data_IF_784320110651
#
_entry.id   IF_784320110651
#
_cell.length_a   1.000
_cell.length_b   1.000
_cell.length_c   1.000
_cell.angle_alpha   90.00
_cell.angle_beta   90.00
_cell.angle_gamma   90.00
#
_symmetry.space_group_name_H-M   'P 1'
#
loop_
_entity.id
_entity.type
_entity.pdbx_description
1 polymer ?
#
# COMPACT_ATOMS: atom_id res chain seq x y z
N UNK A 1 -4.23 -11.00 -18.06
CA UNK A 1 -4.47 -9.70 -16.81
C UNK A 1 -4.00 -8.63 -17.62
N UNK A 2 -4.86 -7.09 -17.84
CA UNK A 2 -4.01 -6.14 -18.55
C UNK A 2 -3.13 -5.81 -17.43
N UNK A 3 -2.12 -4.84 -17.87
CA UNK A 3 -1.30 -4.01 -16.36
C UNK A 3 -2.16 -2.87 -15.38
N UNK A 4 -3.33 -2.22 -15.96
CA UNK A 4 -4.39 -1.36 -14.95
C UNK A 4 -5.13 -2.59 -14.42
N UNK A 5 -5.19 -3.94 -14.26
CA UNK A 5 -5.63 -4.70 -13.59
C UNK A 5 -5.05 -5.03 -12.18
N UNK A 6 -3.90 -4.86 -12.38
CA UNK A 6 -2.67 -5.23 -11.46
C UNK A 6 -2.70 -4.11 -10.12
N UNK A 7 -2.27 -2.97 -10.81
CA UNK A 7 -2.79 -1.62 -10.07
C UNK A 7 -3.83 -1.51 -8.84
N UNK A 8 -5.06 -1.99 -9.91
CA UNK A 8 -6.12 -2.05 -9.02
C UNK A 8 -6.43 -2.97 -8.21
N UNK A 9 -5.88 -4.40 -8.32
CA UNK A 9 -5.84 -5.29 -7.09
C UNK A 9 -4.84 -5.11 -5.73
N UNK A 10 -4.17 -3.89 -5.97
CA UNK A 10 -3.31 -3.62 -5.02
C UNK A 10 -4.17 -2.74 -3.73
N UNK A 11 -5.49 -2.00 -4.07
CA UNK A 11 -5.90 -1.30 -3.12
C UNK A 11 -7.28 -1.90 -2.78
N UNK A 12 -7.59 -1.24 -1.75
CA UNK A 12 -8.94 -1.42 -0.64
C UNK A 12 -9.30 -0.21 -0.07
N UNK A 13 -10.54 -0.41 0.44
CA UNK A 13 -11.20 0.59 0.85
C UNK A 13 -11.54 0.42 2.30
N UNK A 14 -11.05 1.91 2.96
CA UNK A 14 -11.10 2.19 4.32
C UNK A 14 -12.28 3.02 4.64
N UNK A 15 -13.35 2.45 5.45
CA UNK A 15 -14.26 2.99 6.10
C UNK A 15 -15.30 2.05 7.41
N UNK A 16 -16.44 2.60 6.85
CA UNK A 16 -17.30 2.66 8.34
C UNK A 16 -18.26 1.30 8.33
N UNK A 17 -18.47 0.31 8.84
CA UNK A 17 -19.98 -0.59 8.71
C UNK A 17 -21.07 0.45 8.71
N UNK A 18 -22.01 0.63 8.34
CA UNK A 18 -23.36 1.51 8.50
C UNK A 18 -24.53 0.64 7.93
N UNK A 19 -25.62 0.86 7.79
CA UNK A 19 -26.99 0.52 7.44
C UNK A 19 -27.16 -0.34 6.44
N UNK A 20 -26.26 0.47 5.46
CA UNK A 20 -26.38 -0.40 4.15
C UNK A 20 -24.61 -1.10 3.35
N UNK A 21 -24.28 -1.32 4.77
CA UNK A 21 -23.26 -2.65 4.51
C UNK A 21 -21.59 -1.39 4.98
N UNK A 22 -21.57 -0.49 4.15
CA UNK A 22 -20.35 -0.10 4.41
C UNK A 22 -20.44 1.51 3.71
N UNK A 23 -19.29 2.15 4.60
CA UNK A 23 -19.55 3.73 3.63
C UNK A 23 -17.68 4.00 3.59
N UNK A 24 -17.55 3.73 2.44
CA UNK A 24 -16.10 4.46 2.26
C UNK A 24 -15.46 5.53 2.55
N UNK A 25 -14.12 6.15 3.50
CA UNK A 25 -13.63 7.27 3.82
C UNK A 25 -12.53 7.20 3.00
N UNK A 26 -12.12 6.61 2.18
CA UNK A 26 -10.76 6.83 1.92
C UNK A 26 -9.74 5.23 1.38
N UNK A 27 -8.81 5.24 0.51
CA UNK A 27 -8.29 4.16 -0.30
C UNK A 27 -6.72 3.57 0.86
N UNK A 28 -6.54 2.60 0.83
CA UNK A 28 -5.23 2.10 0.95
C UNK A 28 -5.21 1.52 0.15
N UNK A 29 -3.21 0.21 0.34
CA UNK A 29 -3.18 -0.42 -0.19
C UNK A 29 -2.39 -1.48 0.06
N UNK A 30 -1.95 -2.62 -0.63
CA UNK A 30 -1.49 -4.02 0.21
C UNK A 30 0.21 -3.81 -0.25
N UNK A 31 0.94 -3.60 0.56
CA UNK A 31 2.65 -3.65 0.14
C UNK A 31 3.03 -5.10 1.16
N UNK A 32 4.15 -5.61 0.76
CA UNK A 32 4.84 -5.73 1.94
C UNK A 32 6.64 -5.78 1.54
N UNK A 33 7.21 -6.16 2.50
CA UNK A 33 9.16 -6.54 3.03
C UNK A 33 9.14 -7.80 3.32
N UNK A 34 10.52 -8.17 3.46
CA UNK A 34 11.15 -9.61 4.24
C UNK A 34 11.96 -8.99 4.41
N UNK A 35 12.18 -9.67 6.30
CA UNK A 35 12.94 -9.29 6.94
C UNK A 35 13.10 -10.81 8.22
N UNK A 36 14.39 -11.33 7.89
CA UNK A 36 14.84 -12.70 8.74
C UNK A 36 13.63 -13.91 8.27
N UNK A 37 13.99 -14.27 6.61
CA UNK A 37 13.51 -15.35 5.73
C UNK A 37 11.91 -14.97 6.06
N UNK A 38 11.27 -14.04 6.95
CA UNK A 38 9.67 -13.93 7.05
C UNK A 38 8.87 -12.99 5.76
N UNK A 39 7.60 -13.04 5.36
CA UNK A 39 7.26 -12.26 4.44
C UNK A 39 6.07 -11.68 5.25
N UNK A 40 6.39 -9.98 5.56
CA UNK A 40 5.71 -9.21 6.51
C UNK A 40 4.42 -8.16 5.41
N UNK A 41 3.02 -8.41 5.14
CA UNK A 41 2.19 -7.97 4.71
C UNK A 41 1.68 -7.14 5.58
N UNK A 42 1.54 -5.78 5.14
CA UNK A 42 0.76 -4.51 5.30
C UNK A 42 0.05 -3.60 4.26
N UNK A 43 -1.45 -3.32 5.15
CA UNK A 43 -2.24 -2.56 4.75
C UNK A 43 -1.91 -0.87 4.98
N UNK A 44 -1.51 -0.30 3.64
CA UNK A 44 -1.00 1.06 4.17
C UNK A 44 -1.77 2.13 3.54
N UNK A 45 -2.28 3.01 4.39
CA UNK A 45 -2.86 4.39 4.21
C UNK A 45 -2.72 5.66 4.89
N UNK A 46 -3.21 6.75 4.53
CA UNK A 46 -3.40 7.79 5.35
C UNK A 46 -3.28 7.65 6.93
N UNK A 47 -2.63 8.27 7.63
CA UNK A 47 -2.85 8.34 9.03
C UNK A 47 -4.22 9.27 9.64
N UNK A 48 -4.48 9.85 8.58
CA UNK A 48 -5.54 11.14 9.15
C UNK A 48 -7.20 10.21 9.37
N UNK A 49 -7.16 9.34 8.35
CA UNK A 49 -8.42 8.16 8.18
C UNK A 49 -8.30 7.51 9.34
N UNK A 50 -7.36 7.13 9.94
CA UNK A 50 -7.45 6.45 11.06
C UNK A 50 -7.31 6.80 12.40
N UNK A 51 -6.69 7.34 12.62
CA UNK A 51 -6.61 8.73 13.74
C UNK A 51 -7.71 9.43 14.66
N UNK A 52 -8.81 9.33 14.03
CA UNK A 52 -10.16 9.45 14.89
C UNK A 52 -10.81 8.93 16.02
N UNK A 53 -10.21 8.11 16.16
CA UNK A 53 -10.00 6.51 17.44
C UNK A 53 -11.68 5.47 16.91
N UNK A 54 -12.23 5.53 15.77
CA UNK A 54 -13.22 4.74 15.54
C UNK A 54 -12.84 3.68 14.84
N UNK A 55 -13.31 2.53 15.67
CA UNK A 55 -13.37 1.12 14.73
C UNK A 55 -13.57 1.52 13.32
N UNK A 56 -12.30 0.88 12.17
CA UNK A 56 -12.72 1.72 10.89
C UNK A 56 -12.59 0.15 10.42
N UNK A 57 -12.98 -0.69 9.03
CA UNK A 57 -13.20 -1.36 8.44
C UNK A 57 -12.50 -1.39 7.09
N UNK A 58 -11.85 -2.21 6.56
CA UNK A 58 -11.20 -2.11 5.50
C UNK A 58 -11.84 -3.19 4.75
N UNK A 59 -12.63 -3.01 3.45
CA UNK A 59 -13.78 -3.57 2.52
C UNK A 59 -12.53 -4.21 1.53
N UNK A 60 -12.54 -5.38 1.36
CA UNK A 60 -11.38 -6.19 0.48
C UNK A 60 -12.23 -7.14 -0.78
N UNK A 61 -11.54 -6.73 -1.60
CA UNK A 61 -12.44 -7.91 -3.37
C UNK A 61 -12.14 -9.47 -3.00
N UNK A 62 -12.43 -10.11 -3.03
CA UNK A 62 -12.91 -11.64 -3.26
C UNK A 62 -12.94 -12.49 -4.65
N UNK A 63 -12.35 -13.13 -4.82
CA UNK A 63 -12.22 -14.21 -6.31
C UNK A 63 -13.63 -14.38 -6.74
N UNK A 64 -14.44 -14.58 -5.62
CA UNK A 64 -15.79 -15.04 -6.01
C UNK A 64 -16.88 -13.87 -7.01
N UNK A 65 -15.91 -12.94 -7.13
CA UNK A 65 -16.93 -11.36 -7.37
C UNK A 65 -17.62 -10.59 -6.59
N UNK A 66 -17.62 -11.00 -5.00
CA UNK A 66 -18.09 -10.00 -4.21
C UNK A 66 -16.78 -9.60 -3.22
N UNK A 67 -17.33 -8.53 -1.92
CA UNK A 67 -16.47 -7.83 -1.41
C UNK A 67 -16.23 -8.56 0.27
N UNK A 68 -15.22 -8.75 1.15
CA UNK A 68 -15.85 -9.07 2.56
C UNK A 68 -15.48 -7.34 3.39
N UNK A 69 -15.74 -7.26 4.05
CA UNK A 69 -15.71 -5.89 5.54
C UNK A 69 -14.63 -6.65 6.19
N UNK A 70 -13.71 -6.41 6.93
CA UNK A 70 -12.64 -6.34 7.63
C UNK A 70 -12.86 -5.39 9.06
N UNK A 71 -13.05 -5.75 9.83
CA UNK A 71 -13.00 -4.70 11.34
C UNK A 71 -11.72 -4.94 11.33
N UNK A 72 -11.04 -3.53 11.41
CA UNK A 72 -9.55 -3.25 12.05
C UNK A 72 -9.74 -3.27 13.72
N UNK A 73 -8.83 -4.08 14.27
CA UNK A 73 -8.29 -3.52 15.73
C UNK A 73 -7.34 -2.45 15.68
N UNK A 74 -8.12 -1.54 16.26
CA UNK A 74 -7.79 -0.11 16.57
C UNK A 74 -6.15 -0.15 17.24
N UNK A 75 -6.05 -1.29 17.69
CA UNK A 75 -4.40 -1.72 18.43
C UNK A 75 -3.53 -1.82 18.06
N UNK A 76 -3.76 -2.61 16.73
CA UNK A 76 -2.65 -3.04 15.87
C UNK A 76 -2.41 -1.61 14.69
N UNK A 77 -2.90 -0.72 14.19
CA UNK A 77 -2.27 0.20 13.51
C UNK A 77 -0.82 0.50 13.69
N UNK A 78 0.35 0.78 13.26
CA UNK A 78 1.24 1.40 13.57
C UNK A 78 1.22 2.49 12.63
N UNK A 79 1.36 3.16 13.37
CA UNK A 79 1.79 5.12 13.19
C UNK A 79 3.17 5.47 12.97
N UNK A 80 3.38 6.39 11.67
CA UNK A 80 4.52 6.61 12.06
C UNK A 80 5.14 7.26 13.18
N UNK A 81 6.73 7.15 13.48
CA UNK A 81 6.80 8.03 15.16
C UNK A 81 7.26 8.89 15.04
N UNK A 82 7.18 9.78 13.91
CA UNK A 82 7.04 11.21 13.65
C UNK A 82 5.62 11.31 13.57
N UNK A 83 5.40 12.62 14.38
CA UNK A 83 4.16 13.20 14.46
C UNK A 83 3.17 13.15 13.60
N UNK A 84 3.51 13.89 12.59
CA UNK A 84 3.06 15.41 11.46
C UNK A 84 3.24 14.18 10.19
N UNK A 85 4.14 12.73 10.32
CA UNK A 85 3.98 12.08 9.47
C UNK A 85 2.57 11.45 9.09
N UNK A 86 2.03 11.59 7.81
CA UNK A 86 0.65 11.33 7.90
C UNK A 86 0.44 9.57 6.29
N UNK A 87 0.94 8.60 7.64
CA UNK A 87 0.85 7.92 7.03
C UNK A 87 0.82 6.77 8.47
N UNK A 88 -0.18 5.11 7.85
CA UNK A 88 0.15 4.23 9.14
C UNK A 88 0.08 3.12 8.12
N UNK A 89 -0.03 1.35 8.80
CA UNK A 89 0.35 0.94 8.38
C UNK A 89 -0.43 -0.78 9.41
N UNK A 90 -1.49 -1.52 8.36
CA UNK A 90 -2.57 -2.47 9.29
C UNK A 90 -1.48 -3.70 9.29
N UNK A 91 -1.22 -4.31 10.00
CA UNK A 91 -0.37 -6.05 9.78
C UNK A 91 -1.36 -6.73 9.54
N UNK A 92 -1.47 -7.49 7.54
CA UNK A 92 -1.98 -8.62 6.98
C UNK A 92 -1.90 -9.83 7.73
N UNK A 93 -2.96 -10.47 7.79
CA UNK A 93 -2.77 -11.72 7.78
C UNK A 93 -2.37 -12.98 6.24
N UNK A 94 -2.61 -12.33 5.74
CA UNK A 94 -2.75 -12.91 4.04
C UNK A 94 -1.27 -13.03 3.95
N UNK A 95 -1.15 -14.06 2.94
CA UNK A 95 0.64 -14.34 2.56
C UNK A 95 0.56 -13.71 0.98
N UNK A 96 1.58 -12.75 1.05
CA UNK A 96 1.75 -11.60 0.39
C UNK A 96 2.52 -12.17 -0.89
N UNK A 97 3.12 -13.37 -0.91
CA UNK A 97 4.05 -14.18 -2.04
C UNK A 97 3.13 -15.61 -2.22
N UNK A 98 1.76 -15.57 -1.79
CA UNK A 98 1.51 -17.05 -2.01
C UNK A 98 -0.06 -16.52 -2.54
N UNK A 99 -0.85 -17.80 -2.28
CA UNK A 99 -2.47 -17.63 -2.55
C UNK A 99 -3.35 -16.50 -1.19
N UNK A 100 -3.69 -15.47 -1.46
CA UNK A 100 -4.80 -14.41 -1.06
C UNK A 100 -5.74 -15.06 -0.22
N UNK A 101 -6.40 -16.51 -1.30
CA UNK A 101 -7.76 -17.07 -0.93
C UNK A 101 -8.13 -16.71 0.12
N UNK A 102 -9.62 -15.90 -0.03
CA UNK A 102 -10.37 -15.93 -0.90
C UNK A 102 -10.21 -14.80 -1.52
N UNK A 103 -9.78 -13.93 -1.00
CA UNK A 103 -9.13 -12.52 -1.82
C UNK A 103 -8.49 -12.27 -3.16
N UNK A 104 -8.76 -11.55 -3.64
CA UNK A 104 -8.58 -10.58 -5.14
C UNK A 104 -7.48 -9.77 -4.76
N UNK A 105 -6.00 -9.60 -3.86
CA UNK A 105 -5.40 -9.10 -3.97
C UNK A 105 -3.97 -9.37 -4.33
N UNK A 106 -3.32 -8.09 -5.08
CA UNK A 106 -1.99 -8.33 -5.38
C UNK A 106 -1.19 -7.03 -4.09
N UNK A 107 0.47 -8.06 -3.60
CA UNK A 107 1.31 -6.75 -2.84
C UNK A 107 1.84 -6.13 -3.50
N UNK A 108 2.10 -4.62 -3.36
CA UNK A 108 3.24 -4.06 -4.03
C UNK A 108 4.55 -4.55 -3.04
N UNK A 109 5.79 -5.22 -3.94
CA UNK A 109 6.81 -5.34 -3.47
C UNK A 109 7.51 -3.69 -3.74
N UNK A 110 7.67 -3.24 -2.25
CA UNK A 110 7.91 -2.09 -2.47
C UNK A 110 9.10 -1.62 -2.32
N UNK A 111 10.24 -2.21 -2.40
CA UNK A 111 11.58 -2.45 -1.85
C UNK A 111 12.20 -2.39 -3.69
N UNK A 112 11.27 -3.24 -4.22
CA UNK A 112 11.29 -3.30 -5.89
C UNK A 112 10.71 -2.49 -7.06
N UNK A 113 9.70 -1.79 -6.42
CA UNK A 113 8.46 -1.09 -6.76
C UNK A 113 9.23 0.43 -6.91
N UNK A 114 9.69 0.81 -5.49
CA UNK A 114 9.57 1.92 -5.23
C UNK A 114 10.73 2.88 -5.88
N UNK A 115 10.68 4.15 -6.23
CA UNK A 115 11.61 4.55 -6.77
C UNK A 115 12.36 5.73 -6.11
N UNK A 116 13.62 5.51 -5.41
CA UNK A 116 14.48 6.43 -4.46
C UNK A 116 14.56 7.87 -4.71
N UNK A 117 14.82 8.82 -4.41
CA UNK A 117 14.93 10.35 -4.91
C UNK A 117 15.75 10.46 -5.97
N UNK A 118 17.16 9.54 -5.91
CA UNK A 118 18.02 9.45 -7.30
C UNK A 118 17.11 8.92 -8.17
N UNK A 119 16.90 7.66 -8.11
CA UNK A 119 16.22 6.58 -9.02
C UNK A 119 15.22 7.44 -10.04
N UNK A 120 14.49 7.85 -9.25
CA UNK A 120 13.45 8.97 -9.86
C UNK A 120 14.38 10.21 -10.81
N UNK A 121 14.92 10.88 -10.38
CA UNK A 121 15.71 11.84 -10.96
C UNK A 121 16.77 10.80 -12.14
N UNK A 122 17.13 10.20 -12.22
CA UNK A 122 17.81 8.79 -13.34
C UNK A 122 16.14 8.30 -14.09
N UNK A 123 15.10 8.16 -13.58
CA UNK A 123 13.94 7.69 -14.39
C UNK A 123 13.76 8.72 -15.80
N UNK A 124 14.09 10.12 -15.28
CA UNK A 124 13.21 11.09 -16.24
C UNK A 124 12.23 11.51 -15.57
N UNK A 125 11.57 11.96 -14.63
CA UNK A 125 10.18 11.43 -13.66
C UNK A 125 10.37 13.10 -13.77
N UNK A 126 9.88 13.87 -14.78
CA UNK A 126 10.11 15.37 -14.48
C UNK A 126 8.46 16.04 -13.90
N UNK A 127 8.24 17.59 -13.48
CA UNK A 127 7.22 18.14 -13.69
C UNK A 127 6.89 18.37 -15.38
N UNK A 128 4.91 17.96 -15.19
CA UNK A 128 4.47 17.66 -16.06
C UNK A 128 4.29 16.36 -16.92
N UNK A 129 4.32 15.47 -16.13
CA UNK A 129 4.83 13.80 -16.32
C UNK A 129 3.62 13.29 -15.80
N UNK A 130 2.98 12.38 -16.40
CA UNK A 130 1.52 11.85 -16.76
C UNK A 130 1.66 10.39 -15.18
N UNK A 131 0.97 10.53 -14.44
CA UNK A 131 0.70 9.64 -12.87
C UNK A 131 -0.49 9.05 -13.28
N UNK A 132 -0.47 7.89 -12.27
CA UNK A 132 -1.79 6.90 -12.69
C UNK A 132 -2.11 6.53 -10.40
N UNK A 133 -3.49 7.22 -10.50
CA UNK A 133 -3.82 7.16 -9.08
C UNK A 133 -4.69 5.96 -9.05
N UNK A 134 -4.52 5.08 -8.50
CA UNK A 134 -5.41 4.16 -8.28
C UNK A 134 -6.28 4.14 -6.77
N UNK A 135 -7.14 4.42 -6.87
CA UNK A 135 -8.46 4.36 -5.73
C UNK A 135 -9.92 4.49 -5.71
N UNK A 136 -10.43 5.03 -4.53
CA UNK A 136 -11.88 5.23 -4.47
C UNK A 136 -11.97 6.01 -5.36
N UNK A 137 -13.58 6.49 -5.66
CA UNK A 137 -14.53 7.27 -6.48
C UNK A 137 -15.67 6.98 -5.53
N UNK A 138 -15.96 8.32 -4.57
CA UNK A 138 -16.39 8.46 -3.07
C UNK A 138 -18.16 8.35 -3.91
N UNK A 139 -18.68 8.14 -4.79
CA UNK A 139 -19.89 8.40 -5.24
C UNK A 139 -20.50 7.21 -5.86
N UNK A 140 -19.27 6.25 -6.04
CA UNK A 140 -19.62 4.92 -6.82
C UNK A 140 -18.27 3.70 -6.13
N UNK A 141 -18.75 3.31 -4.58
CA UNK A 141 -17.80 2.74 -4.00
C UNK A 141 -17.82 0.67 -4.74
N UNK A 142 -19.32 0.77 -5.45
CA UNK A 142 -19.63 -0.19 -5.67
C UNK A 142 -20.67 -1.30 -4.37
N UNK A 143 -21.51 -2.02 -4.95
CA UNK A 143 -22.30 -2.63 -4.12
C UNK A 143 -22.05 -4.15 -3.66
N UNK A 144 -21.63 -4.88 -4.62
CA UNK A 144 -21.07 -6.12 -4.32
C UNK A 144 -19.57 -6.56 -3.79
N UNK A 145 -18.76 -5.38 -4.87
CA UNK A 145 -17.29 -5.52 -4.27
C UNK A 145 -16.88 -4.06 -5.05
N UNK A 146 -15.66 -3.73 -4.25
CA UNK A 146 -14.83 -2.41 -4.52
C UNK A 146 -15.01 -1.91 -5.83
N UNK A 147 -14.71 -0.87 -6.24
CA UNK A 147 -14.64 -0.22 -7.92
C UNK A 147 -13.51 0.53 -7.79
N UNK A 148 -12.25 0.17 -7.83
CA UNK A 148 -10.92 1.38 -7.76
C UNK A 148 -10.87 1.88 -9.20
N UNK A 149 -11.18 2.75 -9.10
CA UNK A 149 -10.79 3.35 -10.53
C UNK A 149 -9.52 3.90 -10.81
N UNK A 150 -9.00 4.39 -12.02
CA UNK A 150 -7.62 4.57 -12.29
C UNK A 150 -7.77 6.39 -12.77
N UNK A 151 -7.29 6.99 -12.18
CA UNK A 151 -7.16 8.02 -12.28
C UNK A 151 -5.59 8.82 -13.09
N UNK A 152 -6.11 9.40 -14.36
CA UNK A 152 -4.63 9.96 -14.73
C UNK A 152 -4.27 11.31 -14.11
N UNK A 153 -3.09 11.68 -13.94
CA UNK A 153 -3.07 12.94 -13.52
C UNK A 153 -1.39 13.38 -13.45
N UNK A 154 -1.08 14.88 -13.45
CA UNK A 154 0.00 15.21 -14.22
C UNK A 154 0.66 15.25 -12.28
N UNK A 155 2.48 15.52 -12.51
CA UNK A 155 2.91 16.07 -11.76
C UNK A 155 3.09 17.65 -11.91
N UNK A 156 2.56 18.39 -10.95
CA UNK A 156 2.34 20.17 -10.87
C UNK A 156 3.53 20.36 -10.30
N UNK A 157 4.48 19.94 -9.66
CA UNK A 157 5.29 20.20 -8.82
C UNK A 157 6.14 19.58 -8.35
N UNK A 158 7.29 19.60 -7.99
CA UNK A 158 8.46 18.51 -7.45
C UNK A 158 9.32 19.26 -6.26
N UNK A 159 9.00 19.80 -5.32
CA UNK A 159 9.23 20.81 -4.03
C UNK A 159 10.86 20.29 -3.57
N UNK A 160 11.66 20.92 -3.36
CA UNK A 160 12.67 20.64 -2.59
C UNK A 160 12.66 20.55 -1.18
N UNK A 161 11.66 20.93 -0.44
CA UNK A 161 11.59 21.89 0.79
C UNK A 161 10.06 20.83 1.52
N UNK A 162 10.12 20.21 2.32
CA UNK A 162 8.68 20.07 3.11
C UNK A 162 7.78 21.19 3.01
N UNK A 163 6.15 20.28 2.03
CA UNK A 163 5.05 21.44 2.48
C UNK A 163 4.43 21.22 3.43
N UNK A 164 4.74 22.33 4.77
CA UNK A 164 3.50 22.83 5.89
C UNK A 164 2.14 21.81 5.77
N UNK A 165 1.52 20.96 6.80
CA UNK A 165 2.38 20.88 8.07
C UNK A 165 3.07 19.69 8.01
N UNK A 166 3.36 19.15 7.12
CA UNK A 166 4.00 17.58 6.76
C UNK A 166 5.43 18.04 6.72
N UNK A 167 6.37 16.80 7.52
CA UNK A 167 7.87 17.05 7.27
C UNK A 167 8.25 16.70 6.37
N UNK A 168 7.59 15.79 5.57
CA UNK A 168 7.86 15.33 4.39
C UNK A 168 7.65 16.22 3.23
N UNK A 169 9.05 15.95 2.20
CA UNK A 169 8.64 16.32 0.98
C UNK A 169 7.87 15.72 0.25
N UNK A 170 6.82 16.47 -0.76
CA UNK A 170 5.69 15.50 -1.23
C UNK A 170 5.72 16.39 -2.46
N UNK A 171 5.30 15.28 -3.82
CA UNK A 171 4.89 16.04 -4.87
C UNK A 171 3.58 16.63 -4.74
N UNK A 172 3.49 17.73 -5.78
CA UNK A 172 1.82 18.62 -5.77
C UNK A 172 1.37 17.88 -7.20
N UNK A 173 0.24 17.10 -7.42
CA UNK A 173 -0.43 16.20 -7.83
C UNK A 173 -1.61 17.26 -8.80
N UNK A 174 -1.89 17.77 -9.98
CA UNK A 174 -2.52 18.02 -10.66
C UNK A 174 -3.64 16.90 -10.84
N UNK A 175 -4.94 16.85 -10.37
CA UNK A 175 -5.46 16.03 -10.12
C UNK A 175 -7.09 16.31 -10.11
N UNK A 176 -8.26 16.07 -10.52
CA UNK A 176 -9.66 16.80 -10.42
C UNK A 176 -9.89 15.42 -9.04
N UNK A 177 -9.36 15.60 -7.89
CA UNK A 177 -10.02 15.26 -6.09
C UNK A 177 -11.51 15.38 -6.30
N UNK A 178 -11.99 14.16 -6.27
CA UNK A 178 -13.24 13.85 -5.38
C UNK A 178 -12.80 13.10 -4.59
N UNK A 179 -13.37 13.37 -3.50
CA UNK A 179 -13.26 12.54 -2.07
C UNK A 179 -13.10 11.28 -2.00
N UNK A 180 -12.32 10.52 -1.11
CA UNK A 180 -11.66 9.20 -0.75
C UNK A 180 -10.33 8.74 -1.45
N UNK A 181 -9.38 9.85 -1.94
CA UNK A 181 -8.44 9.49 -2.59
C UNK A 181 -6.92 9.09 -1.59
N UNK A 182 -7.52 9.90 -0.64
CA UNK A 182 -6.61 9.82 0.56
C UNK A 182 -6.40 8.17 1.00
N UNK A 183 -5.19 7.77 0.73
CA UNK A 183 -3.83 6.55 1.14
C UNK A 183 -4.10 6.01 -0.71
N UNK A 184 -4.36 6.40 -1.99
CA UNK A 184 -4.55 5.98 -2.68
C UNK A 184 -2.78 5.95 -3.15
N UNK A 185 -2.34 4.75 -3.74
CA UNK A 185 -0.89 4.96 -4.29
C UNK A 185 -1.09 5.81 -5.54
N UNK A 186 0.04 5.69 -5.97
CA UNK A 186 0.87 6.75 -7.18
C UNK A 186 1.41 6.23 -7.95
N UNK A 187 1.04 5.78 -9.10
CA UNK A 187 2.45 4.97 -10.05
C UNK A 187 2.84 6.12 -11.45
N UNK A 188 4.35 5.64 -11.97
CA UNK A 188 4.57 6.09 -13.15
C UNK A 188 4.36 5.56 -13.83
N UNK A 189 4.61 5.14 -15.20
CA UNK A 189 4.38 4.40 -16.38
C UNK A 189 5.96 4.42 -16.89
N UNK A 190 7.17 4.09 -17.13
CA UNK A 190 7.71 4.43 -17.51
C UNK A 190 8.30 4.05 -19.55
N UNK A 191 7.44 3.20 -19.82
CA UNK A 191 6.88 2.93 -21.38
C UNK A 191 6.45 3.81 -22.05
N UNK A 192 5.59 4.99 -21.47
CA UNK A 192 5.08 6.02 -22.07
C UNK A 192 6.18 7.50 -21.78
N UNK A 193 6.92 7.21 -20.74
CA UNK A 193 8.08 8.43 -21.08
C UNK A 193 9.38 8.71 -21.86
N UNK A 194 9.07 7.70 -23.04
CA UNK A 194 10.20 7.51 -23.66
C UNK A 194 11.70 7.49 -22.96
N UNK A 195 11.74 6.83 -21.88
CA UNK A 195 12.81 7.11 -21.28
C UNK A 195 13.51 5.53 -22.09
N UNK A 196 14.44 5.65 -22.81
CA UNK A 196 15.49 4.81 -23.22
C UNK A 196 16.21 4.03 -22.02
N UNK A 197 16.00 4.48 -21.08
CA UNK A 197 17.19 4.23 -19.82
C UNK A 197 16.81 2.90 -19.26
N UNK A 198 17.60 1.97 -18.84
CA UNK A 198 17.85 0.77 -17.88
C UNK A 198 17.33 0.63 -16.54
N UNK A 199 16.40 1.05 -16.22
CA UNK A 199 15.43 0.97 -14.96
C UNK A 199 15.04 -0.34 -15.47
N UNK A 200 15.27 -1.84 -14.63
CA UNK A 200 14.59 -2.78 -14.80
C UNK A 200 13.52 -2.56 -14.39
N UNK A 201 12.31 -3.01 -15.15
CA UNK A 201 11.02 -2.73 -14.64
C UNK A 201 10.45 -3.57 -13.11
N UNK A 202 9.91 -2.71 -12.28
CA UNK A 202 9.50 -3.73 -11.17
C UNK A 202 9.12 -4.86 -11.58
N UNK A 203 9.71 -6.16 -10.52
CA UNK A 203 8.69 -7.33 -10.16
C UNK A 203 7.86 -7.42 -9.39
N UNK A 204 6.70 -7.23 -10.12
CA UNK A 204 5.63 -7.64 -9.23
C UNK A 204 5.11 -9.03 -9.38
N UNK A 205 6.36 -9.50 -8.31
CA UNK A 205 6.50 -11.06 -8.38
C UNK A 205 5.05 -12.07 -7.67
N UNK A 206 3.81 -12.48 -8.17
CA UNK A 206 3.43 -13.60 -7.81
C UNK A 206 4.60 -14.94 -7.84
N UNK A 207 5.36 -14.89 -7.27
CA UNK A 207 6.00 -15.93 -6.79
C UNK A 207 5.10 -17.50 -6.15
N UNK A 208 4.24 -18.21 -6.66
CA UNK A 208 4.11 -19.23 -6.33
C UNK A 208 5.36 -20.48 -5.79
N UNK A 209 4.10 -20.78 -4.42
CA UNK A 209 5.93 -21.40 -3.32
C UNK A 209 5.30 -23.03 -4.55
N UNK A 210 4.42 -23.49 -5.11
CA UNK A 210 4.45 -24.98 -5.56
C UNK A 210 5.08 -24.85 -6.76
N UNK A 211 5.96 -24.02 -7.02
CA UNK A 211 7.33 -24.39 -7.87
C UNK A 211 6.81 -24.46 -9.38
N UNK A 212 5.57 -24.38 -9.85
CA UNK A 212 5.33 -23.61 -10.98
C UNK A 212 5.43 -22.69 -11.66
N UNK A 213 6.60 -22.63 -12.64
CA UNK A 213 7.21 -21.36 -13.17
C UNK A 213 6.37 -20.70 -13.70
N UNK A 214 5.11 -19.72 -13.40
CA UNK A 214 4.93 -18.62 -13.89
C UNK A 214 5.46 -17.70 -14.38
N UNK A 215 4.55 -17.10 -15.87
CA UNK A 215 5.01 -15.55 -16.35
C UNK A 215 5.27 -14.68 -14.55
N UNK A 216 6.27 -14.19 -15.24
CA UNK A 216 6.76 -13.18 -13.84
C UNK A 216 6.16 -11.95 -14.63
N UNK A 217 5.25 -11.02 -14.26
CA UNK A 217 4.60 -10.13 -14.94
C UNK A 217 5.59 -8.73 -14.48
N UNK A 218 6.06 -8.61 -15.38
CA UNK A 218 7.34 -7.23 -15.56
C UNK A 218 6.14 -6.62 -15.73
N UNK A 219 5.74 -5.17 -14.74
CA UNK A 219 5.18 -4.29 -15.30
C UNK A 219 5.77 -3.42 -15.10
N UNK A 220 5.15 -1.98 -15.56
CA UNK A 220 6.47 -0.67 -16.10
C UNK A 220 5.86 0.19 -15.73
N UNK A 221 5.02 -0.27 -14.66
CA UNK A 221 4.37 1.00 -13.17
C UNK A 221 5.69 1.38 -11.92
N UNK A 222 6.10 1.93 -11.74
CA UNK A 222 6.74 2.63 -10.39
C UNK A 222 5.66 3.21 -9.45
N UNK A 223 6.16 2.56 -8.41
CA UNK A 223 5.55 3.64 -7.46
C UNK A 223 6.04 4.24 -6.41
N UNK A 224 5.23 6.02 -7.01
CA UNK A 224 6.53 7.21 -7.34
C UNK A 224 5.92 7.69 -5.44
N UNK A 225 4.27 7.08 -5.14
CA UNK A 225 4.10 8.06 -3.72
C UNK A 225 2.91 7.36 -3.59
N UNK A 226 2.30 8.20 -2.15
CA UNK A 226 0.66 7.75 -1.58
C UNK A 226 0.13 9.29 -1.73
N UNK A 227 -1.24 9.62 -2.03
CA UNK A 227 -1.64 10.65 -1.51
C UNK A 227 -2.26 10.77 -0.45
N UNK A 228 -2.08 12.35 -0.31
CA UNK A 228 -2.00 12.68 1.67
C UNK A 228 -3.18 13.11 1.50
N UNK A 229 -3.79 14.28 0.70
CA UNK A 229 -4.86 15.23 0.82
C UNK A 229 -5.28 15.47 -0.69
N UNK A 230 -6.58 16.10 -0.89
CA UNK A 230 -6.50 17.32 -1.85
C UNK A 230 -6.57 18.55 -0.94
N UNK A 231 -6.00 19.53 -1.22
CA UNK A 231 -6.28 20.87 -0.96
C UNK A 231 -7.20 21.49 -1.81
N UNK A 232 -8.24 21.80 -0.60
CA UNK A 232 -9.44 22.37 -0.71
C UNK A 232 -9.26 23.98 -0.44
N UNK A 233 -8.85 24.87 -0.88
CA UNK A 233 -9.27 26.32 -0.60
C UNK A 233 -10.05 26.75 -0.05
N UNK A 234 -10.24 27.12 1.13
CA UNK A 234 -10.77 27.79 1.93
C UNK A 234 -10.19 29.53 1.57
N UNK A 235 -11.71 30.12 0.59
CA UNK A 235 -11.44 31.47 0.84
C UNK A 235 -11.72 31.85 1.81
N UNK A 236 -10.98 32.54 2.56
CA UNK A 236 -10.88 33.65 3.51
C UNK A 236 -11.31 34.95 2.65
N UNK A 237 -12.16 35.06 3.74
CA UNK A 237 -13.15 36.42 2.72
C UNK A 237 -12.21 37.75 2.34
N UNK A 238 -10.75 37.88 2.75
CA UNK A 238 -9.78 39.27 2.55
C UNK A 238 -9.83 39.52 0.82
N UNK A 239 -10.33 38.23 0.11
CA UNK A 239 -10.06 38.49 -1.65
C UNK A 239 -10.96 38.84 -1.92
N UNK A 240 -12.23 38.35 -1.90
CA UNK A 240 -13.33 39.25 -1.98
C UNK A 240 -14.56 39.07 -1.42
N UNK A 241 -15.07 40.98 -0.36
CA UNK A 241 -15.29 41.28 0.46
C UNK A 241 -17.05 41.06 0.30
N UNK A 242 -17.65 40.93 -1.05
CA UNK A 242 -18.88 41.22 -2.12
C UNK A 242 -18.79 39.83 -2.71
N UNK A 243 -18.06 38.80 -2.47
CA UNK A 243 -18.23 37.32 -2.85
C UNK A 243 -19.81 37.03 -2.33
N UNK A 244 -19.87 35.81 -3.00
CA UNK A 244 -21.56 34.98 -1.96
C UNK A 244 -20.42 34.37 -0.77
N UNK A 245 -21.05 34.42 -0.02
CA UNK A 245 -20.30 33.81 1.43
C UNK A 245 -20.44 32.51 0.58
N UNK A 246 -19.84 31.95 0.31
CA UNK A 246 -19.17 30.41 -0.24
C UNK A 246 -18.46 29.63 1.29
N UNK A 247 -19.82 28.57 2.12
CA UNK A 247 -19.43 27.31 2.43
C UNK A 247 -18.68 26.30 1.39
N UNK A 248 -18.47 26.80 -0.06
CA UNK A 248 -17.91 26.09 -0.62
C UNK A 248 -16.19 25.90 -0.72
N UNK A 249 -15.91 24.51 -0.23
CA UNK A 249 -14.67 24.01 -0.32
C UNK A 249 -14.42 24.03 -1.88
N UNK A 250 -14.07 25.55 -2.38
CA UNK A 250 -13.27 24.62 -3.62
C UNK A 250 -12.12 24.07 -3.97
N UNK A 251 -12.33 22.45 -4.98
CA UNK A 251 -11.04 22.50 -4.90
C UNK A 251 -10.08 22.54 -5.85
N UNK A 252 -8.88 23.51 -5.45
CA UNK A 252 -7.67 23.45 -6.20
C UNK A 252 -7.70 22.63 -7.49
N UNK A 253 -7.88 21.34 -7.59
CA UNK A 253 -7.66 20.52 -8.65
C UNK A 253 -6.02 19.95 -8.26
N UNK A 254 -5.22 20.47 -6.96
CA UNK A 254 -4.28 19.96 -6.70
C UNK A 254 -4.42 19.03 -5.26
N UNK A 255 -3.87 17.74 -5.49
CA UNK A 255 -3.28 16.55 -4.40
C UNK A 255 -1.92 17.25 -3.83
N UNK A 256 -1.73 16.78 -2.36
CA UNK A 256 -0.44 16.50 -1.92
C UNK A 256 0.24 14.55 -1.98
N UNK A 257 1.18 14.55 -2.56
CA UNK A 257 1.41 13.15 -2.61
C UNK A 257 2.46 13.13 -1.39
N UNK A 258 2.94 11.92 -1.05
CA UNK A 258 4.17 11.49 0.02
C UNK A 258 5.02 10.93 -0.74
N UNK A 259 6.22 11.03 -0.85
CA UNK A 259 6.66 10.21 -2.26
C UNK A 259 7.41 8.76 -1.39
N UNK A 260 7.50 8.30 -2.31
CA UNK A 260 7.68 6.34 -2.26
C UNK A 260 9.09 6.38 -1.96
N UNK A 261 10.11 7.13 -1.51
CA UNK A 261 11.24 7.46 -0.40
C UNK A 261 10.41 6.71 1.13
N UNK A 262 9.92 8.19 1.29
CA UNK A 262 9.10 8.18 2.40
C UNK A 262 8.00 6.89 3.17
N UNK A 263 7.71 6.55 2.32
CA UNK A 263 6.86 5.22 2.33
C UNK A 263 7.99 4.33 2.49
N UNK A 264 8.68 3.83 1.90
CA UNK A 264 9.96 2.49 2.19
C UNK A 264 10.12 2.83 3.21
N UNK A 265 11.15 4.30 4.19
CA UNK A 265 11.77 4.66 4.64
C UNK A 265 10.70 4.11 5.94
N UNK A 266 9.49 4.41 6.01
CA UNK A 266 8.54 4.27 7.10
C UNK A 266 8.38 2.53 7.06
N UNK A 267 8.46 2.05 6.34
CA UNK A 267 8.11 0.46 5.96
C UNK A 267 9.61 0.23 6.66
N UNK A 268 10.52 0.15 6.53
CA UNK A 268 11.77 -0.32 7.16
C UNK A 268 12.29 -0.16 7.97
N UNK A 269 12.76 1.47 8.09
CA UNK A 269 13.42 1.64 9.15
C UNK A 269 12.62 2.67 10.75
N UNK A 270 11.16 2.80 10.39
CA UNK A 270 10.52 3.32 11.48
C UNK A 270 10.45 2.64 12.92
N UNK A 271 10.94 3.04 13.77
CA UNK A 271 11.23 2.23 14.91
C UNK A 271 9.66 1.46 15.37
N UNK A 272 8.61 1.61 15.26
CA UNK A 272 7.42 1.06 15.40
C UNK A 272 7.11 0.31 14.40
N UNK A 273 7.49 0.34 13.22
CA UNK A 273 7.25 -1.19 12.34
C UNK A 273 8.75 -2.19 12.52
N UNK A 274 10.04 -1.60 13.06
CA UNK A 274 10.88 -2.46 13.28
C UNK A 274 10.68 -3.59 14.82
N UNK A 275 10.33 -2.73 15.30
CA UNK A 275 9.88 -3.44 16.74
C UNK A 275 8.45 -4.36 16.40
N UNK A 276 7.78 -3.96 15.89
CA UNK A 276 6.45 -5.34 15.40
C UNK A 276 7.49 -6.27 14.81
N UNK A 277 7.90 -6.27 13.63
CA UNK A 277 8.57 -7.42 13.13
C UNK A 277 9.81 -8.14 14.02
N UNK A 278 10.98 -7.51 14.88
CA UNK A 278 11.64 -7.87 15.74
C UNK A 278 10.99 -9.40 17.05
N UNK A 279 9.98 -8.24 16.66
CA UNK A 279 8.96 -9.75 17.93
C UNK A 279 9.06 -10.46 17.48
N UNK A 280 8.15 -10.69 16.11
CA UNK A 280 7.49 -11.72 15.40
C UNK A 280 8.80 -12.79 15.06
N UNK A 281 9.80 -12.46 14.29
CA UNK A 281 11.51 -13.01 14.32
C UNK A 281 11.45 -13.87 15.37
N UNK A 282 12.16 -13.15 16.96
CA UNK A 282 12.11 -13.74 18.16
C UNK A 282 11.14 -14.65 18.49
N UNK A 283 10.10 -13.99 18.62
CA UNK A 283 9.28 -15.85 18.53
C UNK A 283 9.04 -16.91 18.08
N UNK A 284 9.72 -16.68 16.32
CA UNK A 284 9.61 -17.67 15.36
C UNK A 284 10.42 -18.87 16.00
N UNK A 285 11.78 -18.06 15.89
CA UNK A 285 13.15 -18.45 16.15
C UNK A 285 13.35 -19.41 17.73
N UNK A 286 12.78 -18.93 18.44
CA UNK A 286 12.23 -19.46 19.90
C UNK A 286 11.58 -20.86 19.77
N UNK A 287 10.39 -20.73 18.96
CA UNK A 287 9.96 -21.96 18.23
C UNK A 287 10.49 -22.97 17.74
N UNK A 288 11.07 -22.35 16.90
CA UNK A 288 12.27 -23.70 16.07
C UNK A 288 13.39 -24.33 17.14
N UNK A 289 13.92 -23.21 18.03
CA UNK A 289 14.91 -23.92 19.02
C UNK A 289 14.71 -24.68 19.66
N UNK A 290 13.21 -24.38 20.43
CA UNK A 290 12.31 -25.66 21.26
C UNK A 290 11.80 -26.98 20.49
N UNK A 291 12.18 -27.17 19.36
CA UNK A 291 11.74 -28.53 19.12
C UNK A 291 12.58 -29.60 19.43
N UNK A 292 12.21 -30.56 20.16
CA UNK A 292 12.99 -31.76 21.06
C UNK A 292 13.39 -32.43 19.45
N UNK A 293 14.78 -32.99 19.66
CA UNK A 293 15.35 -33.55 18.59
C UNK A 293 14.25 -34.90 19.25
N UNK A 294 13.91 -35.82 17.91
CA UNK A 294 13.06 -36.83 18.48
C UNK A 294 14.31 -37.76 18.09
N UNK A 295 14.55 -38.43 19.11
CA UNK A 295 15.77 -39.26 19.31
C UNK A 295 15.39 -40.20 18.05
N UNK A 296 16.01 -40.94 17.30
CA UNK A 296 16.25 -41.84 16.16
C UNK A 296 16.13 -43.03 17.18
N UNK A 297 15.21 -44.03 17.78
CA UNK A 297 15.11 -44.79 18.10
C UNK A 297 15.78 -46.04 17.24
N UNK A 298 16.99 -46.48 17.77
CA UNK A 298 17.89 -47.57 17.06
C UNK A 298 16.70 -48.89 17.29
N UNK A 299 16.17 -49.47 16.06
CA UNK A 299 15.74 -50.84 15.92
C UNK A 299 16.41 -51.96 16.49
N UNK A 300 16.18 -53.08 17.34
CA UNK A 300 17.10 -54.00 18.22
C UNK A 300 17.28 -54.96 16.69
N UNK A 301 18.84 -55.06 16.85
CA UNK A 301 19.22 -56.29 15.64
C UNK A 301 19.00 -57.62 15.57
N UNK A 302 18.09 -58.01 15.17
CA UNK A 302 17.31 -59.55 15.30
C UNK A 302 18.45 -60.17 14.26
N UNK A 303 19.43 -61.31 15.10
CA UNK A 303 20.26 -62.21 14.75
C UNK A 303 19.17 -63.12 14.25
N UNK A 304 19.56 -63.17 12.95
CA UNK A 304 19.02 -65.15 12.67
C UNK A 304 20.04 -65.95 13.14
N UNK A 305 19.80 -67.12 13.65
CA UNK A 305 20.33 -68.02 14.39
C UNK A 305 20.16 -69.00 13.01
N UNK A 306 20.97 -69.57 12.54
CA UNK A 306 21.11 -70.83 11.77
C UNK A 306 21.37 -71.88 12.71
N UNK A 307 20.25 -72.99 12.65
CA UNK A 307 20.66 -74.45 12.69
C UNK A 307 19.74 -75.19 12.13
N UNK A 308 20.54 -76.18 11.45
CA UNK A 308 19.95 -77.51 11.05
C UNK A 308 18.95 -77.51 10.17
#
# INVERSE_FOLDING_TARGET
MGVYDAIRKCVAFVGYPNERGFSAIGTGFFAYIQQGGLDFGYFITAAHLIRNKRPVSVRINKKDGLSETQETDTDKWIFHCTKNMDICAYPTTLNPRGDTEPHDVLYLTIESAALDGHELHESGLTIGDEVFISGLFASREGEKRNIPIIRTANIAAMPEEPLWPSPAVSYLIETRSLGGTSGSPVFFDLSRAGVTKKAEPPIIGLINQTGGSYPIMIMPYYFIGMILSSHAQRYEDDFFPDGPQADAEFNAGISVAMMAHDVLSFMNDDPNMRRYRDNIVEKKTRAIGHRPSTAVESSPDVRNGSSS
#
